data_IF_608705075463
#
_entry.id   IF_608705075463
#
_cell.length_a   1.000
_cell.length_b   1.000
_cell.length_c   1.000
_cell.angle_alpha   90.00
_cell.angle_beta   90.00
_cell.angle_gamma   90.00
#
_symmetry.space_group_name_H-M   'P 1'
#
loop_
_entity.id
_entity.type
_entity.pdbx_description
1 polymer ?
#
# COMPACT_ATOMS: atom_id res chain seq x y z
N UNK A 1 -29.08 -39.41 -45.33
CA UNK A 1 -28.29 -38.44 -44.78
C UNK A 1 -28.76 -37.37 -43.54
N UNK A 2 -28.34 -38.60 -42.48
CA UNK A 2 -28.57 -38.33 -41.34
C UNK A 2 -28.08 -37.90 -40.28
N UNK A 3 -26.15 -38.07 -40.26
CA UNK A 3 -25.30 -38.29 -39.63
C UNK A 3 -24.30 -37.09 -39.39
N UNK A 4 -25.06 -35.68 -40.49
CA UNK A 4 -24.08 -34.48 -40.26
C UNK A 4 -24.86 -33.57 -39.28
N UNK A 5 -26.46 -33.65 -39.33
CA UNK A 5 -26.85 -33.46 -38.17
C UNK A 5 -26.73 -33.02 -36.84
N UNK A 6 -26.29 -34.41 -36.21
CA UNK A 6 -26.14 -34.86 -35.08
C UNK A 6 -24.68 -34.62 -34.79
N UNK A 7 -24.08 -34.17 -35.67
CA UNK A 7 -22.38 -33.43 -35.27
C UNK A 7 -22.68 -32.17 -35.11
N UNK A 8 -23.28 -31.73 -35.98
CA UNK A 8 -23.18 -30.23 -35.81
C UNK A 8 -23.79 -29.81 -34.16
N UNK A 9 -25.11 -30.48 -33.96
CA UNK A 9 -26.03 -30.12 -33.03
C UNK A 9 -24.97 -30.54 -31.77
N UNK A 10 -23.99 -31.38 -31.54
CA UNK A 10 -23.43 -31.67 -30.56
C UNK A 10 -22.07 -30.64 -30.39
N UNK A 11 -21.72 -30.49 -31.55
CA UNK A 11 -20.78 -29.04 -31.79
C UNK A 11 -21.48 -27.60 -31.42
N UNK A 12 -22.90 -27.58 -31.36
CA UNK A 12 -23.17 -26.31 -30.89
C UNK A 12 -23.34 -26.18 -29.14
N UNK A 13 -23.69 -27.51 -28.80
CA UNK A 13 -24.02 -27.56 -27.35
C UNK A 13 -22.66 -27.01 -26.38
N UNK A 14 -21.75 -28.14 -27.04
CA UNK A 14 -20.70 -27.95 -26.63
C UNK A 14 -19.63 -26.73 -26.92
N UNK A 15 -20.00 -25.71 -27.68
CA UNK A 15 -20.01 -24.93 -28.03
C UNK A 15 -20.75 -23.37 -26.98
N UNK A 16 -21.82 -23.76 -26.84
CA UNK A 16 -22.45 -22.99 -25.51
C UNK A 16 -22.13 -23.33 -24.32
N UNK A 17 -21.83 -24.62 -23.52
CA UNK A 17 -21.44 -25.26 -22.45
C UNK A 17 -19.86 -24.10 -22.19
N UNK A 18 -19.22 -24.00 -23.11
CA UNK A 18 -17.55 -23.68 -23.52
C UNK A 18 -18.53 -22.09 -23.32
N UNK A 19 -19.07 -21.15 -23.24
CA UNK A 19 -19.64 -19.96 -23.46
C UNK A 19 -20.30 -19.62 -22.17
N UNK A 20 -21.10 -20.44 -21.53
CA UNK A 20 -21.08 -20.63 -20.04
C UNK A 20 -20.30 -20.58 -19.15
N UNK A 21 -19.12 -21.62 -19.24
CA UNK A 21 -18.20 -21.92 -18.58
C UNK A 21 -17.67 -20.45 -18.50
N UNK A 22 -17.19 -19.64 -19.27
CA UNK A 22 -16.19 -18.55 -20.02
C UNK A 22 -17.09 -17.61 -19.09
N UNK A 23 -18.68 -17.29 -19.52
CA UNK A 23 -18.81 -16.09 -18.44
C UNK A 23 -19.36 -16.21 -17.41
N UNK A 24 -18.75 -17.47 -16.91
CA UNK A 24 -18.52 -17.35 -15.36
C UNK A 24 -17.35 -17.12 -14.65
N UNK A 25 -16.41 -17.08 -15.70
CA UNK A 25 -14.92 -17.02 -15.03
C UNK A 25 -14.97 -15.05 -15.37
N UNK A 26 -15.79 -14.46 -15.93
CA UNK A 26 -15.71 -13.12 -15.91
C UNK A 26 -16.25 -12.41 -14.62
N UNK A 27 -17.09 -13.06 -13.48
CA UNK A 27 -17.54 -12.07 -12.58
C UNK A 27 -16.45 -11.61 -11.90
N UNK A 28 -16.82 -10.05 -12.18
CA UNK A 28 -16.20 -9.38 -10.86
C UNK A 28 -15.97 -9.71 -9.98
N UNK A 29 -14.77 -10.02 -8.87
CA UNK A 29 -14.36 -10.55 -7.94
C UNK A 29 -15.22 -9.28 -6.96
N UNK A 30 -16.02 -8.91 -6.65
CA UNK A 30 -17.04 -8.42 -5.48
C UNK A 30 -16.74 -8.46 -4.20
N UNK A 31 -15.42 -8.37 -3.86
CA UNK A 31 -15.02 -8.55 -2.47
C UNK A 31 -13.46 -7.73 -2.43
N UNK A 32 -13.42 -6.70 -2.86
CA UNK A 32 -12.85 -5.49 -2.40
C UNK A 32 -13.82 -4.24 -1.42
N UNK A 33 -14.82 -4.82 -0.66
CA UNK A 33 -15.51 -3.73 -0.31
C UNK A 33 -13.99 -2.87 0.96
N UNK A 34 -13.61 -1.37 0.63
CA UNK A 34 -12.79 -1.14 1.43
C UNK A 34 -12.92 -1.19 3.04
N UNK A 35 -11.86 -1.74 3.25
CA UNK A 35 -11.92 -2.12 5.21
C UNK A 35 -11.92 -0.64 5.39
N UNK A 36 -12.45 -0.26 5.96
CA UNK A 36 -12.84 1.09 6.88
C UNK A 36 -12.57 0.88 8.08
N UNK A 37 -10.87 1.06 8.24
CA UNK A 37 -10.64 0.91 9.49
C UNK A 37 -10.59 2.21 10.21
N UNK A 38 -10.59 1.73 11.49
CA UNK A 38 -10.95 3.25 12.28
C UNK A 38 -9.60 3.78 12.42
N UNK A 39 -9.79 5.28 12.08
CA UNK A 39 -8.75 6.71 11.55
C UNK A 39 -7.91 6.38 13.21
N UNK A 40 -6.47 6.16 12.83
CA UNK A 40 -5.66 6.23 13.79
C UNK A 40 -5.73 7.90 14.67
N UNK A 41 -5.67 7.61 15.96
CA UNK A 41 -5.97 8.37 16.16
C UNK A 41 -4.48 9.49 16.47
N UNK A 42 -4.97 10.95 16.41
CA UNK A 42 -4.30 12.06 16.11
C UNK A 42 -2.86 11.92 17.08
N UNK A 43 -2.46 10.99 17.64
CA UNK A 43 -1.54 11.25 18.92
C UNK A 43 -0.24 11.56 18.00
N UNK A 44 0.04 12.38 18.80
CA UNK A 44 0.98 13.27 18.61
C UNK A 44 2.46 12.46 18.61
N UNK A 45 2.96 11.92 18.02
CA UNK A 45 4.48 10.74 17.69
C UNK A 45 5.90 11.55 18.17
N UNK A 46 6.39 12.42 17.92
CA UNK A 46 7.14 13.62 17.89
C UNK A 46 7.03 15.15 17.12
N UNK A 47 7.53 15.87 17.89
CA UNK A 47 7.55 17.30 17.66
C UNK A 47 8.74 17.25 16.34
N UNK A 48 8.86 18.53 15.35
CA UNK A 48 10.17 18.99 14.73
C UNK A 48 10.16 20.25 15.19
N UNK A 49 11.16 20.62 15.98
CA UNK A 49 11.55 21.90 16.31
C UNK A 49 12.56 22.99 15.14
N UNK A 50 12.02 23.78 14.85
CA UNK A 50 12.68 24.62 14.29
C UNK A 50 12.85 26.26 14.61
N UNK A 51 13.60 27.07 14.81
CA UNK A 51 13.59 28.29 14.56
C UNK A 51 12.56 28.74 15.99
N UNK A 52 12.54 27.99 17.26
CA UNK A 52 11.70 28.18 18.10
C UNK A 52 9.92 27.53 18.07
N UNK A 53 10.18 27.66 16.71
CA UNK A 53 8.51 26.77 16.05
C UNK A 53 8.48 25.13 16.77
N UNK A 54 7.14 24.71 16.96
CA UNK A 54 7.15 23.18 17.19
C UNK A 54 6.23 22.70 16.33
N UNK A 55 6.62 22.09 15.48
CA UNK A 55 5.46 20.89 14.93
C UNK A 55 5.64 19.75 14.85
N UNK A 56 3.84 19.11 15.44
CA UNK A 56 3.54 18.06 16.00
C UNK A 56 3.71 17.01 14.75
N UNK A 57 4.05 16.15 15.18
CA UNK A 57 3.92 14.90 13.43
C UNK A 57 3.05 13.91 14.35
N UNK A 58 2.31 13.71 13.86
CA UNK A 58 1.42 12.55 14.33
C UNK A 58 1.17 11.28 13.85
N UNK A 59 0.95 10.04 14.38
CA UNK A 59 0.60 8.48 13.77
C UNK A 59 0.48 8.72 12.72
N UNK A 60 -0.28 9.22 12.44
CA UNK A 60 -1.54 9.09 11.29
C UNK A 60 -0.87 9.92 10.15
N UNK A 61 -0.41 10.95 10.18
CA UNK A 61 0.60 11.82 9.16
C UNK A 61 1.61 10.69 8.55
N UNK A 62 2.39 9.81 9.78
CA UNK A 62 3.43 9.20 9.49
C UNK A 62 3.23 7.98 8.45
N UNK A 63 2.28 7.39 9.17
CA UNK A 63 1.38 5.90 8.38
C UNK A 63 1.41 6.59 7.07
N UNK A 64 0.41 7.72 6.27
CA UNK A 64 0.47 8.34 4.67
C UNK A 64 1.41 8.62 4.43
N UNK A 65 2.73 8.39 4.58
CA UNK A 65 3.72 8.96 3.75
C UNK A 65 4.73 7.44 3.40
N UNK A 66 4.15 6.29 3.95
CA UNK A 66 4.76 4.96 3.44
C UNK A 66 5.91 4.44 3.81
N UNK A 67 5.96 3.04 3.96
CA UNK A 67 7.08 2.72 5.04
C UNK A 67 8.24 2.21 3.90
N UNK A 68 9.45 2.59 4.17
CA UNK A 68 10.41 1.99 3.30
C UNK A 68 11.29 1.27 4.26
N UNK A 69 12.35 0.31 3.40
CA UNK A 69 12.97 -0.84 4.00
C UNK A 69 14.28 -0.77 3.74
N UNK A 70 15.37 -0.56 4.44
CA UNK A 70 16.95 -0.44 4.56
C UNK A 70 17.68 -1.17 5.10
N UNK A 71 18.02 -2.14 4.53
CA UNK A 71 19.27 -2.93 4.67
C UNK A 71 20.60 -2.32 5.03
N UNK A 72 21.48 -2.19 6.43
CA UNK A 72 22.69 -1.44 5.89
C UNK A 72 23.89 -1.56 7.35
N UNK A 73 24.99 -1.89 7.34
CA UNK A 73 25.78 -1.89 8.22
C UNK A 73 25.44 -1.29 9.28
N UNK A 74 25.57 -0.97 10.42
CA UNK A 74 25.39 0.10 11.33
C UNK A 74 27.21 -0.01 12.10
N UNK A 75 27.56 0.94 12.61
CA UNK A 75 28.80 0.92 13.63
C UNK A 75 28.70 0.42 15.07
N UNK A 76 27.37 0.60 15.24
CA UNK A 76 26.81 0.13 16.68
C UNK A 76 26.69 -1.41 17.03
N UNK A 77 25.87 -1.87 15.86
CA UNK A 77 25.81 -3.25 15.93
C UNK A 77 26.39 -4.57 14.84
N UNK A 78 26.77 -5.34 14.83
CA UNK A 78 27.51 -6.61 14.41
C UNK A 78 26.18 -6.66 13.56
N UNK A 79 26.79 -7.43 12.36
CA UNK A 79 25.88 -7.46 11.06
C UNK A 79 25.00 -6.34 9.97
N UNK A 80 24.35 -7.25 9.55
CA UNK A 80 23.64 -6.26 8.52
C UNK A 80 22.10 -6.41 8.71
N UNK A 81 21.60 -4.97 9.09
CA UNK A 81 20.33 -4.65 10.42
C UNK A 81 19.23 -4.28 9.22
N UNK A 82 18.44 -4.62 9.05
CA UNK A 82 17.06 -4.40 8.08
C UNK A 82 16.34 -3.27 8.86
N UNK A 83 15.75 -2.09 8.32
CA UNK A 83 14.94 -0.88 9.42
C UNK A 83 14.22 -0.77 8.36
N UNK A 84 12.60 -0.33 9.27
CA UNK A 84 11.36 -0.17 8.55
C UNK A 84 10.57 0.96 8.85
N UNK A 85 10.14 1.76 8.01
CA UNK A 85 10.30 3.39 8.35
C UNK A 85 9.98 4.01 7.63
N UNK A 86 9.59 4.95 8.14
CA UNK A 86 9.12 6.71 7.14
C UNK A 86 10.84 7.28 6.95
N UNK A 87 10.88 8.01 5.25
CA UNK A 87 12.25 8.37 5.73
C UNK A 87 11.74 9.83 6.09
N UNK A 88 12.61 10.18 7.01
CA UNK A 88 12.68 11.38 7.64
C UNK A 88 12.74 12.82 6.72
N UNK A 89 12.98 12.76 5.12
CA UNK A 89 13.18 13.34 3.92
C UNK A 89 11.61 14.11 3.78
N UNK A 90 10.36 12.75 3.65
CA UNK A 90 9.06 12.98 3.38
C UNK A 90 8.63 13.37 4.61
N UNK A 91 9.40 13.31 5.72
CA UNK A 91 8.69 14.26 7.09
C UNK A 91 8.74 15.44 6.80
N UNK A 92 9.92 15.70 6.89
CA UNK A 92 10.39 17.47 6.84
C UNK A 92 9.90 17.75 5.20
N UNK A 93 9.33 17.26 4.57
CA UNK A 93 8.55 17.83 3.41
C UNK A 93 6.87 18.26 4.18
N UNK A 94 6.38 17.27 4.57
CA UNK A 94 5.37 17.04 5.11
C UNK A 94 5.19 18.76 6.08
N UNK A 95 6.24 18.79 6.67
CA UNK A 95 6.22 20.01 8.05
C UNK A 95 6.62 21.24 7.32
N UNK A 96 6.99 20.92 5.74
CA UNK A 96 7.44 22.61 4.91
C UNK A 96 8.71 22.68 5.25
N UNK A 97 9.62 21.80 6.20
CA UNK A 97 11.04 22.34 6.25
C UNK A 97 11.97 21.51 5.01
N UNK A 98 11.61 21.52 4.38
CA UNK A 98 12.77 20.59 2.77
C UNK A 98 13.32 21.38 2.90
N UNK A 99 15.11 21.25 2.77
CA UNK A 99 16.16 22.28 2.28
C UNK A 99 16.95 22.60 3.53
N UNK A 100 16.31 22.29 5.07
CA UNK A 100 16.73 23.08 6.02
C UNK A 100 17.97 22.50 6.68
N UNK A 101 18.75 23.15 6.95
CA UNK A 101 20.51 22.43 7.55
C UNK A 101 20.05 21.63 8.66
N UNK A 102 19.14 21.98 9.63
CA UNK A 102 19.22 21.29 11.03
C UNK A 102 17.58 21.53 11.55
N UNK A 103 17.27 20.06 12.15
CA UNK A 103 16.13 20.35 12.76
C UNK A 103 16.13 19.50 14.15
N UNK A 104 15.80 20.36 15.30
CA UNK A 104 15.47 19.28 16.87
C UNK A 104 14.05 18.22 16.74
N UNK A 105 14.54 17.39 17.10
CA UNK A 105 13.43 15.96 17.31
C UNK A 105 13.08 16.14 18.79
N UNK A 106 11.63 15.92 18.91
CA UNK A 106 11.51 15.96 20.85
C UNK A 106 10.58 14.86 20.79
N UNK A 107 10.46 13.57 21.08
CA UNK A 107 9.77 12.79 21.74
C UNK A 107 9.58 12.90 22.82
#
# INVERSE_FOLDING_TARGET
MSSLLNTGLSSLKRSLIMLAVLAFCILPAGALEPVDLPESPDTVAFNVQNNGKSFPVTLRQLEKLGLYRVTTASPFEKGQLTFEGVLFRDVLKLVGLEGEDSVVLRA
#
